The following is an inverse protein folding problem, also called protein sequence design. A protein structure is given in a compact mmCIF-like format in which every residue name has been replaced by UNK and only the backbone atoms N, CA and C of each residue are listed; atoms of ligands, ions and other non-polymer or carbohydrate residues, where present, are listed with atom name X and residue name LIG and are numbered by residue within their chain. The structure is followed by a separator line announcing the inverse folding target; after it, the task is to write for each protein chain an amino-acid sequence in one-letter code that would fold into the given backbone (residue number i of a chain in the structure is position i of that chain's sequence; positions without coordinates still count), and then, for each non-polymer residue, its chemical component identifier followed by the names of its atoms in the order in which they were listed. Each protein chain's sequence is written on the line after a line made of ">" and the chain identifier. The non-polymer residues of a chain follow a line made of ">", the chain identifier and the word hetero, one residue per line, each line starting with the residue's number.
data_IF_403868485823
#
_entry.id   IF_403868485823
#
_cell.length_a   1.000
_cell.length_b   1.000
_cell.length_c   1.000
_cell.angle_alpha   90.00
_cell.angle_beta   90.00
_cell.angle_gamma   90.00
#
_symmetry.space_group_name_H-M   'P 1'
#
loop_
_entity.id
_entity.type
_entity.pdbx_description
1 polymer ?
#
# COMPACT_ATOMS: atom_id res chain seq x y z
N UNK A 1 10.46 30.40 -6.67
CA UNK A 1 9.49 29.96 -5.79
C UNK A 1 8.80 28.27 -6.43
N UNK A 2 8.40 28.51 -7.71
CA UNK A 2 7.73 27.50 -8.47
C UNK A 2 8.20 26.19 -8.15
N UNK A 3 9.41 26.31 -8.23
CA UNK A 3 10.26 24.66 -8.54
C UNK A 3 10.43 23.85 -6.96
N UNK A 4 10.54 24.72 -6.01
CA UNK A 4 10.32 24.23 -4.39
C UNK A 4 8.88 23.04 -4.11
N UNK A 5 7.80 24.17 -4.70
CA UNK A 5 6.61 23.68 -4.30
C UNK A 5 6.55 22.01 -5.03
N UNK A 6 6.73 21.88 -6.28
CA UNK A 6 7.24 20.73 -7.02
C UNK A 6 7.36 19.81 -6.26
N UNK A 7 8.96 19.90 -5.93
CA UNK A 7 9.68 19.26 -4.85
C UNK A 7 8.90 18.55 -3.80
N UNK A 8 8.32 19.19 -3.40
CA UNK A 8 7.80 19.15 -1.83
C UNK A 8 6.60 18.26 -2.17
N UNK A 9 5.82 18.37 -3.04
CA UNK A 9 5.08 17.04 -3.62
C UNK A 9 5.02 16.19 -3.65
N UNK A 10 6.51 16.24 -4.76
CA UNK A 10 6.56 14.98 -4.82
C UNK A 10 7.64 14.04 -3.76
N UNK A 11 8.16 14.45 -2.98
CA UNK A 11 8.99 14.29 -1.92
C UNK A 11 7.54 13.65 -0.98
N UNK A 12 6.99 14.29 -0.54
CA UNK A 12 5.31 14.12 0.33
C UNK A 12 4.75 12.51 -0.54
N UNK A 13 5.16 12.37 -1.91
CA UNK A 13 4.19 11.20 -2.49
C UNK A 13 4.66 9.88 -1.90
N UNK A 14 6.70 10.43 -2.28
CA UNK A 14 7.49 9.50 -1.86
C UNK A 14 7.51 8.68 -0.70
N UNK A 15 7.19 9.77 0.45
CA UNK A 15 7.04 9.58 2.01
C UNK A 15 5.93 8.36 2.33
N UNK A 16 4.63 8.76 1.77
CA UNK A 16 3.28 8.27 2.00
C UNK A 16 3.26 7.08 1.38
N UNK A 17 4.06 6.23 0.14
CA UNK A 17 4.52 5.40 -0.46
C UNK A 17 5.50 4.45 0.56
N UNK A 18 6.11 5.20 0.49
CA UNK A 18 7.30 4.30 1.93
C UNK A 18 6.85 4.27 3.09
N UNK A 19 5.69 4.62 3.84
CA UNK A 19 5.27 4.73 4.75
C UNK A 19 3.99 3.12 4.88
N UNK A 20 3.64 3.08 3.50
CA UNK A 20 2.53 1.81 3.45
C UNK A 20 3.29 0.73 2.49
N UNK A 21 4.12 1.26 2.05
CA UNK A 21 4.91 0.09 1.09
C UNK A 21 6.10 -0.58 1.97
N UNK A 22 6.63 -1.48 2.50
CA UNK A 22 7.72 -1.84 3.12
C UNK A 22 8.99 -2.09 2.02
N UNK A 23 8.76 -2.30 0.66
CA UNK A 23 9.46 -2.80 0.26
C UNK A 23 10.03 -1.65 -0.62
N UNK A 24 9.56 -0.24 -0.25
CA UNK A 24 10.09 0.46 -1.15
C UNK A 24 11.28 1.20 0.45
N UNK A 25 11.08 1.17 1.60
CA UNK A 25 11.65 1.38 2.86
C UNK A 25 13.41 1.40 2.35
N UNK A 26 13.81 0.01 2.11
CA UNK A 26 15.29 -0.35 2.09
C UNK A 26 15.25 -0.71 0.21
N UNK A 27 16.76 -0.35 0.31
CA UNK A 27 17.51 -0.53 -1.26
C UNK A 27 16.98 -2.38 -1.68
N UNK A 28 16.43 -2.25 -3.02
CA UNK A 28 16.38 -2.86 -3.67
C UNK A 28 17.42 -3.85 -4.17
N UNK A 29 17.28 -5.22 -3.87
CA UNK A 29 18.60 -5.99 -4.76
C UNK A 29 17.90 -6.39 -6.41
N UNK A 30 16.85 -6.46 -7.08
CA UNK A 30 15.99 -6.67 -8.07
C UNK A 30 16.80 -5.87 -8.96
N UNK A 31 16.65 -6.22 -10.34
CA UNK A 31 16.96 -4.99 -11.35
C UNK A 31 15.94 -4.25 -11.37
N UNK A 32 16.67 -3.10 -12.26
CA UNK A 32 16.18 -1.90 -12.31
C UNK A 32 14.60 -2.02 -13.19
N UNK A 33 14.39 -2.87 -13.92
CA UNK A 33 13.39 -2.79 -14.74
C UNK A 33 12.23 -3.43 -13.61
N UNK A 34 12.56 -4.19 -13.05
CA UNK A 34 11.46 -4.94 -11.84
C UNK A 34 11.17 -4.20 -10.54
N UNK A 35 12.33 -3.16 -10.39
CA UNK A 35 12.01 -2.09 -9.31
C UNK A 35 11.35 -1.09 -10.34
N UNK A 36 10.99 -0.38 -11.16
CA UNK A 36 10.46 -0.01 -11.92
C UNK A 36 8.82 -0.86 -11.96
N UNK A 37 8.80 -1.53 -12.16
CA UNK A 37 7.54 -2.35 -11.86
C UNK A 37 6.74 -2.66 -10.49
N UNK A 38 7.78 -2.67 -9.79
CA UNK A 38 7.22 -2.33 -8.30
C UNK A 38 6.59 -0.91 -7.69
N UNK A 39 7.57 -0.27 -8.23
CA UNK A 39 7.32 1.17 -7.91
C UNK A 39 5.73 1.55 -8.49
N UNK A 40 5.08 0.90 -9.67
CA UNK A 40 4.40 1.38 -10.10
C UNK A 40 3.39 0.49 -9.86
N UNK A 41 3.24 -0.71 -9.44
CA UNK A 41 2.50 -1.83 -8.74
C UNK A 41 2.04 -0.42 -7.21
N UNK A 42 2.89 -0.36 -6.87
CA UNK A 42 2.60 0.23 -5.61
C UNK A 42 1.88 1.61 -5.70
N UNK A 43 2.02 2.51 -6.46
CA UNK A 43 1.08 3.48 -7.14
C UNK A 43 -0.28 2.88 -7.48
N UNK A 44 -0.30 1.81 -8.50
CA UNK A 44 -1.49 1.57 -8.91
C UNK A 44 -2.48 1.10 -7.82
N UNK A 45 -2.13 0.21 -6.59
CA UNK A 45 -2.22 -0.44 -5.33
C UNK A 45 -3.05 1.16 -4.59
N UNK A 46 -2.05 1.52 -4.56
CA UNK A 46 -2.65 3.06 -3.62
C UNK A 46 -3.53 3.57 -4.47
N UNK A 47 -3.72 3.82 -5.43
CA UNK A 47 -4.76 4.26 -6.39
C UNK A 47 -6.27 4.19 -5.99
N UNK A 48 -5.89 2.40 -6.01
CA UNK A 48 -7.41 1.79 -6.23
C UNK A 48 -7.71 1.71 -4.57
N UNK A 49 -6.73 1.53 -3.62
CA UNK A 49 -7.18 1.99 -2.17
C UNK A 49 -8.15 3.36 -2.10
N UNK A 50 -7.33 4.53 -2.43
CA UNK A 50 -8.23 5.78 -2.49
C UNK A 50 -9.51 5.63 -3.19
N UNK A 51 -9.56 5.42 -4.10
CA UNK A 51 -10.59 5.20 -4.68
C UNK A 51 -11.93 4.09 -3.65
N UNK A 52 -11.51 2.85 -3.38
CA UNK A 52 -12.32 1.96 -2.67
C UNK A 52 -12.45 2.62 -1.50
N UNK A 53 -11.27 3.11 -0.69
CA UNK A 53 -11.85 3.85 0.62
C UNK A 53 -11.35 5.28 0.72
N UNK A 54 -13.44 5.32 1.54
CA UNK A 54 -13.70 6.66 1.61
C UNK A 54 -12.72 7.29 2.46
N UNK A 55 -11.95 7.10 3.75
CA UNK A 55 -11.15 7.14 4.68
C UNK A 55 -9.67 6.62 4.67
N UNK A 56 -8.67 7.11 4.53
CA UNK A 56 -7.34 5.78 4.16
C UNK A 56 -6.76 6.63 6.05
N UNK A 57 -6.81 5.60 6.34
CA UNK A 57 -6.31 5.89 8.41
C UNK A 57 -4.96 5.62 8.27
N UNK A 58 -4.45 5.07 7.08
CA UNK A 58 -2.86 5.77 7.12
C UNK A 58 -2.08 7.14 5.95
N UNK A 59 -2.91 7.71 5.62
CA UNK A 59 -2.97 9.27 5.16
C UNK A 59 -3.56 10.03 5.62
N UNK A 60 -4.44 9.73 6.90
CA UNK A 60 -4.65 10.69 8.17
C UNK A 60 -4.15 11.12 9.05
N UNK A 61 -2.92 10.20 9.08
CA UNK A 61 -2.37 10.67 10.57
C UNK A 61 -1.04 11.55 9.89
N UNK A 62 -0.92 12.71 10.88
CA UNK A 62 -0.20 13.75 10.52
C UNK A 62 1.41 13.11 10.85
N UNK A 63 1.67 13.30 9.40
CA UNK A 63 3.17 13.35 9.41
C UNK A 63 4.03 14.31 10.00
N UNK A 64 4.42 13.75 10.68
CA UNK A 64 5.83 14.65 11.52
C UNK A 64 6.91 14.69 10.42
N UNK A 65 6.60 16.22 10.51
CA UNK A 65 8.09 16.64 9.62
C UNK A 65 9.41 16.52 10.77
N UNK A 66 9.81 14.94 10.98
CA UNK A 66 10.77 15.21 11.84
C UNK A 66 12.07 14.57 10.68
N UNK A 67 13.13 15.86 10.51
CA UNK A 67 14.02 15.41 10.06
C UNK A 67 14.97 14.70 10.42
N UNK A 68 15.02 13.96 11.50
CA UNK A 68 15.68 12.33 11.72
C UNK A 68 16.06 11.78 10.87
N UNK A 69 17.77 11.45 10.18
CA UNK A 69 17.86 10.06 10.46
C UNK A 69 17.38 9.21 10.46
N UNK A 70 16.89 8.53 9.64
CA UNK A 70 16.30 7.02 9.78
C UNK A 70 17.79 6.38 9.87
N UNK A 71 18.55 5.99 10.68
CA UNK A 71 19.34 5.14 11.24
C UNK A 71 19.27 4.33 10.50
N UNK A 72 20.00 3.23 9.70
CA UNK A 72 20.13 2.17 8.85
C UNK A 72 19.52 0.84 9.83
N UNK A 73 18.04 0.64 9.49
CA UNK A 73 16.88 -0.03 11.09
C UNK A 73 17.10 -0.81 9.68
N UNK A 74 17.33 -1.96 10.84
CA UNK A 74 17.50 -3.56 10.68
C UNK A 74 16.86 -4.26 9.57
N UNK A 75 17.65 -5.37 8.53
CA UNK A 75 16.58 -5.51 7.97
C UNK A 75 14.68 -6.35 8.26
N UNK A 76 14.05 -5.97 7.67
CA UNK A 76 12.48 -6.66 8.11
C UNK A 76 12.46 -7.85 7.99
N UNK A 77 12.72 -8.18 9.21
CA UNK A 77 12.64 -9.50 9.74
C UNK A 77 11.46 -10.75 9.37
N UNK A 78 10.13 -9.66 9.31
CA UNK A 78 8.64 -9.37 9.21
C UNK A 78 8.10 -8.42 8.70
N UNK A 79 6.92 -8.65 7.50
CA UNK A 79 6.20 -7.67 7.25
C UNK A 79 4.99 -8.16 7.82
N UNK A 80 4.43 -7.51 9.24
CA UNK A 80 3.10 -8.10 10.20
C UNK A 80 2.26 -7.55 8.77
N UNK A 81 1.63 -8.00 8.48
CA UNK A 81 0.05 -7.46 7.88
C UNK A 81 -1.16 -7.01 9.56
N UNK A 82 -1.31 -5.76 9.58
CA UNK A 82 -2.28 -5.46 10.47
C UNK A 82 -3.49 -6.36 10.53
N UNK A 83 -4.15 -6.64 11.94
CA UNK A 83 -4.85 -7.84 12.07
C UNK A 83 -6.26 -7.27 10.91
N UNK A 84 -6.69 -5.65 10.79
CA UNK A 84 -7.73 -5.22 11.15
C UNK A 84 -8.02 -5.21 9.19
N UNK A 85 -6.39 -5.61 8.31
CA UNK A 85 -6.30 -5.40 6.84
C UNK A 85 -6.57 -7.09 6.86
N UNK A 86 -5.75 -8.09 7.34
CA UNK A 86 -6.38 -9.51 7.74
C UNK A 86 -7.78 -9.85 7.57
N UNK A 87 -8.93 -9.05 8.43
CA UNK A 87 -9.96 -9.76 9.01
C UNK A 87 -10.79 -9.18 7.79
N UNK A 88 -10.67 -7.59 6.75
CA UNK A 88 -11.23 -7.00 5.82
C UNK A 88 -10.85 -7.81 4.01
N UNK A 89 -9.76 -8.55 4.26
CA UNK A 89 -9.19 -8.83 3.13
C UNK A 89 -10.41 -10.55 3.41
N UNK A 90 -10.17 -11.29 4.30
CA UNK A 90 -10.49 -12.50 4.83
C UNK A 90 -12.56 -12.09 4.46
N UNK A 91 -13.04 -11.17 4.68
CA UNK A 91 -14.43 -10.99 4.71
C UNK A 91 -15.06 -11.23 3.37
N UNK A 92 -14.05 -10.11 2.57
CA UNK A 92 -14.47 -9.83 0.76
C UNK A 92 -14.14 -11.56 0.41
N UNK A 93 -13.38 -12.13 0.93
CA UNK A 93 -13.48 -13.31 -0.03
C UNK A 93 -14.18 -14.31 0.66
N UNK A 94 -14.88 -14.06 1.62
CA UNK A 94 -15.69 -15.11 2.06
C UNK A 94 -16.78 -14.81 1.20
N UNK A 95 -17.08 -13.35 0.97
CA UNK A 95 -18.77 -12.42 0.41
C UNK A 95 -18.19 -13.22 -1.38
N UNK A 96 -17.03 -13.16 -1.72
CA UNK A 96 -17.06 -13.61 -3.26
C UNK A 96 -17.43 -15.21 -3.20
N UNK A 97 -16.69 -15.85 -1.61
CA UNK A 97 -17.09 -17.37 -2.61
C UNK A 97 -18.55 -18.05 -2.02
N UNK A 98 -19.49 -17.22 -0.97
CA UNK A 98 -20.74 -17.54 -0.55
C UNK A 98 -21.63 -16.90 -1.86
N UNK A 99 -21.12 -15.91 -2.89
CA UNK A 99 -21.95 -15.40 -3.96
C UNK A 99 -21.95 -16.15 -4.86
N UNK A 100 -20.70 -17.17 -4.87
CA UNK A 100 -20.12 -18.03 -6.22
C UNK A 100 -20.72 -19.41 -5.58
N UNK A 101 -21.22 -19.94 -4.47
CA UNK A 101 -22.02 -21.23 -3.80
C UNK A 101 -23.19 -20.59 -4.34
N UNK A 102 -23.84 -19.64 -4.28
CA UNK A 102 -25.02 -19.32 -4.59
C UNK A 102 -25.83 -19.57 -5.83
N UNK A 103 -24.55 -18.88 -7.17
CA UNK A 103 -24.78 -19.29 -8.32
C UNK A 103 -24.63 -20.55 -8.44
N UNK A 104 -23.94 -21.14 -8.04
CA UNK A 104 -23.39 -22.57 -8.09
C UNK A 104 -24.95 -23.66 -7.79
N UNK A 105 -25.40 -23.30 -6.91
CA UNK A 105 -26.72 -24.10 -5.84
C UNK A 105 -27.90 -23.79 -6.95
N UNK A 106 -27.83 -22.81 -7.77
CA UNK A 106 -29.37 -21.98 -8.08
C UNK A 106 -29.04 -22.55 -9.70
N UNK A 107 -28.33 -23.51 -10.27
CA UNK A 107 -28.42 -23.72 -11.18
C UNK A 107 -29.15 -25.82 -11.67
N UNK A 108 -30.25 -25.81 -11.77
CA UNK A 108 -30.62 -27.77 -11.31
C UNK A 108 -29.89 -28.26 -12.93
N UNK A 109 -29.77 -29.05 -12.31
CA UNK A 109 -28.81 -30.37 -13.51
C UNK A 109 -30.25 -30.30 -14.61
#
# INVERSE_FOLDING_TARGET
>A
MKHFKARNVIERCFGLLKGRWGILRSPSFYPIRTQGRIITACCLLHNLIRQEMSIDPMENVPIIEDGQNTEEGEYVGSVETSDQWTAKRNAMAQEMYNEWRAIRNQQPN
#
